data_IF_969917322219
#
_entry.id   IF_969917322219
#
_cell.length_a   1.000
_cell.length_b   1.000
_cell.length_c   1.000
_cell.angle_alpha   90.00
_cell.angle_beta   90.00
_cell.angle_gamma   90.00
#
_symmetry.space_group_name_H-M   'P 1'
#
loop_
_entity.id
_entity.type
_entity.pdbx_description
1 polymer ?
#
# COMPACT_ATOMS: atom_id res chain seq x y z
N UNK A 1 -15.96 6.69 14.99
CA UNK A 1 -16.82 8.08 14.35
C UNK A 1 -16.79 9.40 14.67
N UNK A 2 -15.48 9.37 14.81
CA UNK A 2 -15.28 11.56 15.16
C UNK A 2 -13.94 11.57 14.34
N UNK A 3 -13.37 11.51 13.06
CA UNK A 3 -12.65 11.68 11.91
C UNK A 3 -12.35 12.96 11.83
N UNK A 4 -13.54 13.60 11.32
CA UNK A 4 -13.41 14.92 10.96
C UNK A 4 -13.52 15.94 11.65
N UNK A 5 -14.04 15.79 13.38
CA UNK A 5 -13.33 16.64 14.09
C UNK A 5 -12.23 17.16 14.68
N UNK A 6 -11.42 15.64 14.31
CA UNK A 6 -9.82 15.65 15.14
C UNK A 6 -9.05 15.92 13.67
N UNK A 7 -9.56 15.90 12.22
CA UNK A 7 -8.75 16.40 11.11
C UNK A 7 -8.88 17.98 10.71
N UNK A 8 -10.12 18.57 11.62
CA UNK A 8 -10.13 19.89 11.51
C UNK A 8 -9.12 21.05 11.58
N UNK A 9 -8.44 20.68 12.47
CA UNK A 9 -7.11 21.81 12.58
C UNK A 9 -6.08 21.51 11.38
N UNK A 10 -5.85 20.25 10.65
CA UNK A 10 -4.88 19.96 10.04
C UNK A 10 -5.49 20.05 8.90
N UNK A 11 -6.71 20.11 8.36
CA UNK A 11 -7.72 20.44 7.10
C UNK A 11 -7.49 21.99 6.87
N UNK A 12 -7.71 22.53 7.94
CA UNK A 12 -7.47 24.58 7.92
C UNK A 12 -6.56 24.75 7.71
N UNK A 13 -5.27 24.14 7.77
CA UNK A 13 -3.84 24.49 7.38
C UNK A 13 -3.45 23.88 5.72
N UNK A 14 -4.57 23.25 5.16
CA UNK A 14 -4.74 23.24 3.82
C UNK A 14 -5.53 24.22 2.66
N UNK A 15 -6.21 24.72 3.71
CA UNK A 15 -7.11 26.05 2.78
C UNK A 15 -6.24 27.31 2.35
N UNK A 16 -6.63 27.40 0.93
CA UNK A 16 -5.76 28.47 -0.09
C UNK A 16 -5.60 29.69 1.02
N UNK A 17 -4.33 30.28 1.32
CA UNK A 17 -4.38 31.81 1.77
C UNK A 17 -4.52 31.58 3.53
N UNK A 18 -3.91 30.69 3.95
CA UNK A 18 -3.81 30.54 5.09
C UNK A 18 -2.43 29.85 5.23
N UNK A 19 -1.45 30.72 5.87
CA UNK A 19 0.07 30.76 6.27
C UNK A 19 0.00 29.50 6.92
N UNK A 20 0.88 28.53 6.56
CA UNK A 20 1.20 27.27 7.72
C UNK A 20 1.78 27.75 9.00
N UNK A 21 1.23 27.91 9.41
CA UNK A 21 1.23 27.81 11.48
C UNK A 21 1.02 26.18 12.14
N UNK A 22 2.00 25.56 12.53
CA UNK A 22 2.06 24.33 13.38
C UNK A 22 2.05 25.17 14.86
N UNK A 23 0.71 24.58 15.16
CA UNK A 23 0.44 24.81 16.64
C UNK A 23 0.62 23.90 17.67
N UNK A 24 -0.28 23.78 18.67
CA UNK A 24 -0.21 22.63 19.74
C UNK A 24 -1.54 21.86 19.66
N UNK A 25 -2.35 22.76 18.81
CA UNK A 25 -3.80 21.76 18.36
C UNK A 25 -3.88 20.67 17.23
N UNK A 26 -2.69 21.37 16.28
CA UNK A 26 -1.95 20.85 14.89
C UNK A 26 -1.66 19.26 15.56
N UNK A 27 -0.69 19.47 16.29
CA UNK A 27 -0.03 18.17 17.31
C UNK A 27 -0.62 17.21 17.68
N UNK A 28 -2.02 17.97 18.96
CA UNK A 28 -2.67 17.10 19.65
C UNK A 28 -3.03 15.78 18.54
N UNK A 29 -3.91 16.71 17.73
CA UNK A 29 -4.67 16.48 16.58
C UNK A 29 -3.73 15.11 15.72
N UNK A 30 -2.98 15.39 15.32
CA UNK A 30 -2.05 14.61 14.61
C UNK A 30 -1.22 13.24 15.70
N UNK A 31 -1.54 13.48 16.93
CA UNK A 31 -0.91 12.15 17.79
C UNK A 31 -2.51 11.54 18.47
N UNK A 32 -3.23 12.17 17.88
CA UNK A 32 -4.38 11.28 18.75
C UNK A 32 -4.79 11.26 17.01
N UNK A 33 -4.58 11.52 16.29
CA UNK A 33 -4.57 10.29 14.79
C UNK A 33 -4.03 9.38 14.77
N UNK A 34 -2.53 9.30 14.98
CA UNK A 34 -1.58 8.30 15.14
C UNK A 34 -1.94 7.28 16.21
N UNK A 35 -2.51 7.56 17.12
CA UNK A 35 -2.96 7.14 18.77
C UNK A 35 -4.12 6.07 17.70
N UNK A 36 -5.16 6.49 17.21
CA UNK A 36 -6.03 5.62 16.76
C UNK A 36 -5.83 4.94 15.16
N UNK A 37 -4.74 5.74 14.59
CA UNK A 37 -4.40 4.36 13.43
C UNK A 37 -3.34 3.59 14.17
N UNK A 38 -2.78 3.71 15.24
CA UNK A 38 -1.92 2.27 16.32
C UNK A 38 -3.04 1.59 16.32
N UNK A 39 -3.95 1.99 16.60
CA UNK A 39 -5.03 0.82 17.30
C UNK A 39 -5.22 -0.54 16.91
N UNK A 40 -4.80 -1.73 17.73
CA UNK A 40 -4.83 -2.62 16.55
C UNK A 40 -6.63 -3.65 16.17
N UNK A 41 -7.47 -2.66 17.13
CA UNK A 41 -8.94 -3.24 16.61
C UNK A 41 -9.11 -2.80 15.20
N UNK A 42 -8.19 -2.16 14.61
CA UNK A 42 -8.17 -2.16 12.82
C UNK A 42 -7.29 -3.04 12.45
N UNK A 43 -6.49 -4.10 13.16
CA UNK A 43 -5.72 -5.08 12.56
C UNK A 43 -6.51 -6.28 12.70
N UNK A 44 -6.75 -7.46 11.69
CA UNK A 44 -7.65 -8.51 11.96
C UNK A 44 -6.18 -9.53 11.35
N UNK A 45 -6.17 -10.60 12.57
CA UNK A 45 -5.46 -11.89 12.49
C UNK A 45 -5.92 -12.46 11.11
N UNK A 46 -5.41 -12.99 9.95
CA UNK A 46 -5.18 -13.69 9.13
C UNK A 46 -6.17 -15.07 9.26
N UNK A 47 -7.22 -15.29 8.62
CA UNK A 47 -8.27 -16.43 8.47
C UNK A 47 -7.58 -17.22 7.82
N UNK A 48 -6.77 -18.23 7.96
CA UNK A 48 -5.90 -19.43 7.04
C UNK A 48 -7.22 -20.20 5.71
N UNK A 49 -8.02 -19.91 6.67
CA UNK A 49 -9.63 -20.81 6.10
C UNK A 49 -10.48 -20.36 4.96
N UNK A 50 -10.46 -19.15 4.70
CA UNK A 50 -11.04 -18.01 3.71
C UNK A 50 -10.32 -17.60 2.37
N UNK A 51 -8.84 -18.33 2.22
CA UNK A 51 -8.07 -18.73 1.44
C UNK A 51 -7.68 -17.56 0.16
N UNK A 52 -8.47 -16.38 0.47
CA UNK A 52 -8.33 -15.03 -0.77
C UNK A 52 -7.39 -14.32 0.00
N UNK A 53 -6.30 -13.34 -0.29
CA UNK A 53 -5.93 -12.31 0.12
C UNK A 53 -5.99 -11.57 -1.04
N UNK A 54 -5.59 -9.92 -0.26
CA UNK A 54 -5.88 -8.87 -1.51
C UNK A 54 -4.66 -7.95 -0.97
N UNK A 55 -4.10 -7.82 -2.03
CA UNK A 55 -2.69 -7.36 -1.47
C UNK A 55 -3.13 -5.67 -2.64
N UNK A 56 -3.30 -4.70 -1.78
CA UNK A 56 -2.96 -3.03 -2.54
C UNK A 56 -1.96 -2.76 -2.75
N UNK A 57 -1.87 -2.22 -3.34
CA UNK A 57 -0.44 -1.30 -3.99
C UNK A 57 -0.98 0.19 -4.20
N UNK A 58 -0.45 1.28 -3.83
CA UNK A 58 -1.13 2.61 -4.27
C UNK A 58 -0.17 3.45 -3.07
N UNK A 59 1.43 3.28 -3.51
CA UNK A 59 2.77 3.88 -2.69
C UNK A 59 2.94 3.36 -1.50
N UNK A 60 2.19 3.10 -0.76
CA UNK A 60 1.99 2.51 0.34
C UNK A 60 1.36 0.70 -0.13
N UNK A 61 1.95 0.05 0.99
CA UNK A 61 1.46 -1.54 0.61
C UNK A 61 0.85 -1.98 1.79
N UNK A 62 -0.28 -3.20 1.62
CA UNK A 62 -1.35 -3.00 2.42
C UNK A 62 -2.13 -4.45 2.02
N UNK A 63 -2.15 -5.28 2.96
CA UNK A 63 -2.89 -6.48 2.82
C UNK A 63 -3.99 -7.11 3.43
N UNK A 64 -5.15 -7.35 2.81
CA UNK A 64 -6.38 -7.47 3.32
C UNK A 64 -7.06 -9.14 2.88
N UNK A 65 -7.58 -9.39 3.21
CA UNK A 65 -8.73 -10.48 3.10
C UNK A 65 -10.61 -10.55 3.56
N UNK A 66 -10.82 -11.14 1.98
CA UNK A 66 -12.05 -10.99 2.04
C UNK A 66 -12.65 -10.48 0.88
N UNK A 67 -14.22 -10.07 0.44
CA UNK A 67 -14.93 -9.42 -0.23
C UNK A 67 -14.91 -8.03 0.06
N UNK A 68 -14.18 -7.21 -1.25
CA UNK A 68 -14.28 -5.78 -0.87
C UNK A 68 -16.00 -5.25 -1.22
N UNK A 69 -16.43 -4.69 -0.07
CA UNK A 69 -15.57 -3.19 0.17
C UNK A 69 -15.38 -3.26 1.85
N UNK A 70 -15.46 -4.17 2.68
CA UNK A 70 -15.81 -3.98 3.84
C UNK A 70 -14.43 -4.98 4.70
N UNK A 71 -13.25 -5.28 4.10
CA UNK A 71 -12.65 -5.97 4.89
C UNK A 71 -11.71 -5.06 5.63
N UNK A 72 -10.87 -5.94 7.09
CA UNK A 72 -9.84 -5.61 8.15
C UNK A 72 -8.74 -5.59 7.60
N UNK A 73 -8.06 -4.63 7.46
CA UNK A 73 -6.69 -4.75 7.49
C UNK A 73 -5.82 -5.59 8.02
N UNK A 74 -4.89 -6.96 7.17
CA UNK A 74 -3.93 -7.50 7.95
C UNK A 74 -2.62 -7.04 8.67
N UNK A 75 -2.15 -6.23 7.58
CA UNK A 75 -0.80 -5.82 7.47
C UNK A 75 -0.76 -4.49 6.72
N UNK A 76 0.07 -3.09 7.50
CA UNK A 76 0.11 -2.27 5.96
C UNK A 76 1.95 -2.39 6.42
N UNK A 77 2.57 -2.09 5.07
CA UNK A 77 3.85 -1.79 5.07
C UNK A 77 4.21 -0.66 4.30
N UNK A 78 5.19 0.03 4.15
CA UNK A 78 5.62 1.16 3.40
C UNK A 78 7.44 0.88 3.23
N UNK A 79 8.05 1.35 2.21
CA UNK A 79 9.44 1.65 2.10
C UNK A 79 9.69 2.49 1.27
N UNK A 80 10.47 3.65 1.34
CA UNK A 80 11.03 4.30 0.38
C UNK A 80 12.00 4.05 -0.59
N UNK A 81 11.85 5.02 -1.84
CA UNK A 81 12.77 4.37 -2.92
C UNK A 81 14.20 5.19 -2.66
N UNK A 82 15.43 4.10 -3.23
CA UNK A 82 16.77 4.66 -3.17
C UNK A 82 17.14 5.12 -4.12
N UNK A 83 17.98 5.81 -4.44
CA UNK A 83 18.34 7.45 -5.51
C UNK A 83 18.56 6.53 -6.56
N UNK A 84 18.56 5.10 -6.91
CA UNK A 84 18.60 4.27 -8.26
C UNK A 84 17.32 4.53 -8.60
N UNK A 85 16.54 3.63 -7.57
CA UNK A 85 14.99 3.76 -8.05
C UNK A 85 14.22 4.96 -7.84
N UNK A 86 14.92 6.04 -7.56
CA UNK A 86 14.07 7.95 -7.47
C UNK A 86 14.05 7.77 -9.41
N UNK A 87 15.16 7.63 -9.81
CA UNK A 87 15.03 7.78 -11.38
C UNK A 87 14.43 6.87 -12.41
N UNK A 88 13.98 5.95 -11.94
CA UNK A 88 12.76 5.23 -12.63
C UNK A 88 11.93 5.77 -13.32
N UNK A 89 11.26 5.00 -14.36
CA UNK A 89 9.75 6.15 -14.61
C UNK A 89 7.88 5.45 -13.98
N UNK A 90 7.91 6.18 -14.11
CA UNK A 90 6.30 5.68 -13.16
C UNK A 90 5.87 4.36 -13.33
N UNK A 91 5.91 3.40 -14.25
CA UNK A 91 5.42 2.36 -14.65
C UNK A 91 6.25 1.32 -14.21
N UNK A 92 8.06 1.68 -13.75
CA UNK A 92 8.66 0.77 -13.03
C UNK A 92 8.82 0.68 -11.48
N UNK A 93 8.40 2.00 -11.05
CA UNK A 93 8.08 2.18 -9.51
C UNK A 93 7.22 1.31 -9.12
N UNK A 94 5.61 1.62 -9.78
CA UNK A 94 4.57 0.65 -9.87
C UNK A 94 4.90 -0.33 -9.77
N UNK A 95 5.34 -0.75 -10.37
CA UNK A 95 5.92 -2.37 -10.83
C UNK A 95 6.79 -3.30 -9.66
N UNK A 96 7.74 -2.02 -9.18
CA UNK A 96 8.87 -2.41 -8.12
C UNK A 96 7.94 -2.34 -6.73
N UNK A 97 7.11 -1.27 -6.43
CA UNK A 97 5.81 -1.56 -5.45
C UNK A 97 5.32 -3.14 -5.11
N UNK A 98 4.53 -3.24 -6.41
CA UNK A 98 4.41 -5.02 -5.94
C UNK A 98 5.16 -5.98 -5.95
N UNK A 99 6.23 -5.83 -6.39
CA UNK A 99 7.50 -6.51 -6.43
C UNK A 99 8.16 -6.85 -4.54
N UNK A 100 7.95 -5.69 -4.06
CA UNK A 100 8.28 -5.14 -2.75
C UNK A 100 7.54 -5.60 -1.70
N UNK A 101 6.02 -5.35 -2.07
CA UNK A 101 4.64 -5.94 -1.52
C UNK A 101 4.79 -7.60 -1.35
N UNK A 102 4.86 -8.60 -2.68
CA UNK A 102 5.05 -9.17 -2.72
C UNK A 102 6.16 -10.30 -2.00
N UNK A 103 7.43 -9.24 -2.11
CA UNK A 103 8.36 -10.07 -1.05
C UNK A 103 7.98 -9.68 0.08
N UNK A 104 7.47 -8.66 0.80
CA UNK A 104 7.70 -8.48 2.31
C UNK A 104 6.53 -9.27 2.83
N UNK A 105 5.18 -9.20 2.15
CA UNK A 105 4.71 -10.92 2.44
C UNK A 105 4.43 -11.96 2.11
N UNK A 106 5.20 -12.26 1.96
CA UNK A 106 5.85 -13.72 1.33
C UNK A 106 5.53 -15.19 1.84
N UNK A 107 5.36 -14.56 3.36
CA UNK A 107 5.06 -15.46 4.24
C UNK A 107 3.36 -16.26 4.79
N UNK A 108 2.70 -14.61 3.92
CA UNK A 108 1.14 -14.71 3.58
C UNK A 108 0.59 -15.47 2.69
N UNK A 109 1.46 -14.91 1.19
CA UNK A 109 1.01 -14.84 -0.13
C UNK A 109 1.62 -16.74 -0.62
N UNK A 110 2.67 -17.04 -0.32
CA UNK A 110 3.13 -18.09 -0.64
C UNK A 110 2.62 -19.28 -0.19
N UNK A 111 2.05 -20.01 -1.40
CA UNK A 111 1.42 -21.22 -1.66
C UNK A 111 0.11 -20.68 -1.73
N UNK A 112 -0.40 -19.86 -1.67
CA UNK A 112 -2.12 -19.40 -1.83
C UNK A 112 -2.02 -18.43 -3.24
N UNK A 113 -3.45 -18.29 -3.70
CA UNK A 113 -4.07 -17.62 -4.04
C UNK A 113 -3.86 -15.85 -4.17
N UNK A 114 -3.77 -15.33 -4.55
CA UNK A 114 -4.16 -14.23 -4.48
C UNK A 114 -4.54 -12.65 -4.97
N UNK A 115 -4.99 -11.61 -4.81
CA UNK A 115 -5.61 -10.63 -6.02
C UNK A 115 -4.58 -9.37 -5.59
N UNK A 116 -3.58 -8.97 -6.63
CA UNK A 116 -3.04 -7.41 -6.64
C UNK A 116 -3.68 -6.71 -7.28
N UNK A 117 -4.20 -5.48 -6.11
CA UNK A 117 -5.01 -4.44 -6.39
C UNK A 117 -4.19 -3.39 -6.99
N UNK A 118 -4.12 -2.34 -7.69
CA UNK A 118 -3.11 -1.49 -8.54
C UNK A 118 -4.00 -0.26 -9.19
N UNK A 119 -3.98 0.80 -8.87
CA UNK A 119 -4.59 2.12 -9.58
C UNK A 119 -4.03 2.17 -11.14
N UNK A 120 -2.75 1.51 -11.18
CA UNK A 120 -1.96 1.49 -12.59
C UNK A 120 -2.22 0.66 -13.94
N UNK A 121 -2.90 0.72 -14.22
CA UNK A 121 -3.54 0.12 -15.47
C UNK A 121 -2.89 -0.29 -16.34
N UNK A 122 -1.42 0.30 -17.10
CA UNK A 122 -0.56 -0.16 -17.58
C UNK A 122 -0.11 -1.50 -17.18
N UNK A 123 -0.05 -1.65 -16.28
CA UNK A 123 0.73 -2.85 -15.54
C UNK A 123 -0.15 -4.27 -15.62
N UNK A 124 -1.32 -4.54 -15.89
CA UNK A 124 -1.74 -5.34 -17.12
C UNK A 124 -2.00 -6.24 -17.71
N UNK A 125 -0.73 -5.58 -18.80
CA UNK A 125 -0.41 -5.78 -19.90
C UNK A 125 1.17 -6.24 -19.56
N UNK A 126 1.67 -6.07 -18.12
CA UNK A 126 3.34 -6.45 -18.38
C UNK A 126 3.55 -7.58 -18.75
N UNK A 127 2.56 -8.60 -18.44
CA UNK A 127 2.72 -10.10 -18.80
C UNK A 127 2.98 -10.31 -20.19
N UNK A 128 2.58 -9.57 -21.42
CA UNK A 128 2.64 -9.65 -22.33
C UNK A 128 3.70 -8.61 -23.50
N UNK A 129 4.25 -8.15 -22.74
CA UNK A 129 5.33 -7.78 -23.08
C UNK A 129 6.68 -8.51 -23.72
N UNK A 130 6.92 -8.86 -24.65
CA UNK A 130 7.91 -9.75 -25.45
C UNK A 130 9.40 -8.98 -25.40
N UNK A 131 9.36 -7.65 -25.79
CA UNK A 131 10.94 -6.80 -25.45
C UNK A 131 10.83 -6.09 -23.79
N UNK A 132 11.09 -6.92 -23.19
CA UNK A 132 11.16 -6.98 -21.63
C UNK A 132 12.71 -6.07 -21.16
N UNK A 133 13.19 -5.72 -20.65
CA UNK A 133 14.29 -5.27 -20.18
C UNK A 133 15.07 -6.46 -18.96
N UNK A 134 15.90 -6.80 -19.03
CA UNK A 134 16.78 -7.80 -17.97
C UNK A 134 16.40 -7.65 -16.40
N UNK A 135 15.67 -6.25 -16.17
CA UNK A 135 15.14 -6.27 -15.17
C UNK A 135 13.95 -6.39 -14.76
N UNK A 136 12.97 -6.02 -15.65
CA UNK A 136 11.79 -6.40 -15.74
C UNK A 136 11.47 -8.04 -16.12
N UNK A 137 12.42 -8.85 -16.87
CA UNK A 137 12.18 -10.29 -16.68
C UNK A 137 12.61 -10.66 -15.57
N UNK A 138 13.51 -10.42 -14.81
CA UNK A 138 13.82 -10.81 -12.94
C UNK A 138 12.81 -10.51 -12.38
N UNK A 139 12.12 -9.52 -12.27
CA UNK A 139 10.41 -9.09 -11.80
C UNK A 139 9.67 -9.96 -12.32
N UNK A 140 9.29 -10.70 -13.41
CA UNK A 140 8.55 -11.35 -14.04
C UNK A 140 8.25 -13.01 -13.62
N UNK A 141 10.06 -13.22 -13.17
CA UNK A 141 10.21 -14.48 -12.85
C UNK A 141 9.98 -14.55 -11.14
N UNK A 142 10.23 -13.21 -10.57
CA UNK A 142 9.65 -13.15 -9.01
C UNK A 142 8.24 -13.47 -9.08
N UNK A 143 7.57 -13.00 -10.36
CA UNK A 143 6.13 -13.27 -9.92
C UNK A 143 5.75 -14.31 -10.24
N UNK A 144 6.72 -15.17 -11.51
CA UNK A 144 6.19 -16.56 -11.30
C UNK A 144 6.28 -17.22 -10.52
N UNK A 145 6.52 -16.77 -9.58
CA UNK A 145 7.04 -17.69 -8.18
C UNK A 145 5.15 -17.95 -7.39
N UNK A 146 4.27 -17.03 -7.71
CA UNK A 146 2.91 -17.04 -7.17
C UNK A 146 2.39 -17.36 -8.25
N UNK A 147 0.90 -17.86 -7.85
CA UNK A 147 -0.24 -18.14 -8.32
C UNK A 147 -1.65 -16.67 -8.59
#
# INVERSE_FOLDING_TARGET
DNFAKITKPLTYLLKIDIPFNWNDKCDNAFEELKNKLMNPSLLTYPDWDKGKFNLMTDASLLLEQGELPLDKPIAYASRTLNQAETNYSVIQKELLAIILAVKHFRSYLYGRKFTIITDHRPLTYLFGIKDASSQLMRWRLQLSEYD
#
